data_IF_665002988019
#
_entry.id   IF_665002988019
#
_cell.length_a   1.000
_cell.length_b   1.000
_cell.length_c   1.000
_cell.angle_alpha   90.00
_cell.angle_beta   90.00
_cell.angle_gamma   90.00
#
_symmetry.space_group_name_H-M   'P 1'
#
loop_
_entity.id
_entity.type
_entity.pdbx_description
1 polymer ?
#
# COMPACT_ATOMS: atom_id res chain seq x y z
N UNK A 1 26.57 7.15 52.40
CA UNK A 1 25.16 6.94 50.85
C UNK A 1 24.04 6.67 51.56
N UNK A 2 23.08 7.05 50.94
CA UNK A 2 21.61 6.71 51.48
C UNK A 2 21.56 5.22 50.96
N UNK A 3 20.64 5.23 52.01
CA UNK A 3 20.21 3.14 51.74
C UNK A 3 19.26 3.09 50.34
N UNK A 4 18.69 3.86 49.30
CA UNK A 4 17.88 3.63 48.20
C UNK A 4 19.29 3.95 47.32
N UNK A 5 20.05 4.69 47.71
CA UNK A 5 21.51 4.91 46.35
C UNK A 5 21.93 4.34 46.83
N UNK A 6 22.79 3.33 48.00
CA UNK A 6 23.44 1.93 47.92
C UNK A 6 22.52 1.12 47.30
N UNK A 7 21.32 0.61 47.50
CA UNK A 7 20.47 -0.39 46.94
C UNK A 7 20.32 -0.49 45.34
N UNK A 8 19.97 0.74 44.87
CA UNK A 8 20.49 0.94 43.25
C UNK A 8 21.90 0.41 42.81
N UNK A 9 22.55 1.02 43.46
CA UNK A 9 24.53 0.47 43.17
C UNK A 9 24.53 -0.85 43.16
N UNK A 10 23.83 -1.58 44.28
CA UNK A 10 23.78 -2.87 44.40
C UNK A 10 23.18 -4.01 43.12
N UNK A 11 22.19 -3.42 42.77
CA UNK A 11 20.85 -3.99 41.51
C UNK A 11 21.35 -3.30 40.20
N UNK A 12 22.36 -2.69 40.09
CA UNK A 12 22.58 -2.06 38.47
C UNK A 12 20.92 -1.01 38.61
N UNK A 13 20.44 -0.76 39.30
CA UNK A 13 19.23 0.08 38.73
C UNK A 13 19.47 1.65 39.35
N UNK A 14 18.60 2.46 38.08
CA UNK A 14 18.90 3.96 38.17
C UNK A 14 17.99 4.65 38.98
N UNK A 15 19.10 5.47 39.84
CA UNK A 15 18.51 6.39 40.77
C UNK A 15 18.16 7.73 40.74
N UNK A 16 16.55 8.12 41.03
CA UNK A 16 16.46 9.53 40.05
C UNK A 16 15.27 10.16 41.75
N UNK A 17 16.32 11.18 42.29
CA UNK A 17 15.69 11.34 43.34
C UNK A 17 15.16 12.97 42.62
N UNK A 18 15.39 13.80 42.05
CA UNK A 18 14.43 14.46 41.68
C UNK A 18 13.24 14.45 40.33
N UNK A 19 13.04 12.97 40.53
CA UNK A 19 11.26 12.80 39.44
C UNK A 19 12.32 12.94 37.95
N UNK A 20 13.26 12.94 37.58
CA UNK A 20 13.76 13.95 35.98
C UNK A 20 12.90 12.84 35.09
N UNK A 21 12.62 13.59 33.77
CA UNK A 21 11.86 12.70 32.58
C UNK A 21 13.27 12.09 32.02
N UNK A 22 14.26 10.87 32.34
CA UNK A 22 15.47 10.37 31.82
C UNK A 22 14.98 9.72 30.49
N UNK A 23 13.62 9.28 30.23
CA UNK A 23 13.02 8.12 28.72
C UNK A 23 13.33 6.65 29.36
N UNK A 24 13.24 6.80 30.34
CA UNK A 24 13.62 4.99 31.01
C UNK A 24 12.54 4.05 31.19
N UNK A 25 11.10 4.54 30.59
CA UNK A 25 9.82 4.27 29.83
C UNK A 25 10.35 3.83 28.87
N UNK A 26 11.06 4.06 27.97
CA UNK A 26 10.98 3.72 26.30
C UNK A 26 11.58 2.56 26.55
N UNK A 27 13.06 2.80 27.30
CA UNK A 27 14.21 1.89 26.91
C UNK A 27 13.55 0.38 27.47
N UNK A 28 13.20 0.43 28.57
CA UNK A 28 12.86 -0.78 29.53
C UNK A 28 11.60 -1.39 28.93
N UNK A 29 11.08 -0.72 27.95
CA UNK A 29 9.93 -1.50 26.89
C UNK A 29 10.53 -2.51 26.26
N UNK A 30 9.61 -3.86 26.54
CA UNK A 30 10.20 -5.12 25.58
C UNK A 30 10.14 -4.94 23.69
N UNK A 31 10.81 -4.91 23.23
CA UNK A 31 11.19 -4.97 21.80
C UNK A 31 9.64 -5.90 20.83
N UNK A 32 8.96 -5.33 20.26
CA UNK A 32 7.97 -6.55 20.17
C UNK A 32 8.33 -6.90 18.26
N UNK A 33 9.54 -6.39 17.91
CA UNK A 33 9.75 -6.72 16.36
C UNK A 33 9.64 -8.00 16.20
N UNK A 34 10.10 -9.04 16.86
CA UNK A 34 10.01 -10.21 16.44
C UNK A 34 8.76 -11.15 16.56
N UNK A 35 7.85 -10.46 17.08
CA UNK A 35 6.40 -10.71 17.28
C UNK A 35 5.43 -10.41 15.83
N UNK A 36 6.04 -8.68 15.60
CA UNK A 36 5.49 -8.14 14.36
C UNK A 36 6.15 -9.09 13.28
N UNK A 37 7.49 -9.29 13.04
CA UNK A 37 7.81 -9.99 12.12
C UNK A 37 7.49 -11.44 11.77
N UNK A 38 6.88 -12.28 12.78
CA UNK A 38 6.26 -13.54 12.57
C UNK A 38 4.49 -13.21 12.52
N UNK A 39 4.11 -12.41 11.47
CA UNK A 39 2.48 -12.18 11.50
C UNK A 39 2.59 -12.62 10.25
N UNK A 40 2.76 -13.07 9.05
CA UNK A 40 2.72 -14.05 8.45
C UNK A 40 2.99 -14.94 8.43
N UNK A 41 2.57 -16.27 8.38
CA UNK A 41 4.05 -17.82 8.11
C UNK A 41 4.69 -17.69 7.01
N UNK A 42 6.32 -17.91 8.01
CA UNK A 42 6.91 -18.17 7.29
C UNK A 42 6.75 -19.51 5.42
N UNK A 43 6.95 -19.22 4.32
CA UNK A 43 7.05 -19.96 3.54
C UNK A 43 7.81 -20.98 3.81
N UNK A 44 7.33 -22.16 4.10
CA UNK A 44 8.13 -23.34 4.09
C UNK A 44 8.95 -24.65 3.35
N UNK A 45 7.69 -24.74 2.95
CA UNK A 45 8.10 -26.21 1.25
C UNK A 45 7.46 -25.47 0.19
N UNK A 46 7.52 -25.00 -0.99
CA UNK A 46 6.57 -24.91 -2.00
C UNK A 46 7.07 -26.19 -3.25
N UNK A 47 6.37 -26.03 -4.26
CA UNK A 47 6.02 -27.46 -5.07
C UNK A 47 7.36 -26.95 -5.78
N UNK A 48 7.81 -26.50 -6.02
CA UNK A 48 9.27 -26.31 -6.74
C UNK A 48 10.33 -26.83 -5.64
N UNK A 49 10.22 -26.49 -4.44
CA UNK A 49 11.69 -27.42 -3.71
C UNK A 49 11.27 -28.90 -3.61
N UNK A 50 9.79 -29.40 -3.64
CA UNK A 50 9.47 -30.69 -4.00
C UNK A 50 10.39 -31.49 -5.44
N UNK A 51 9.85 -30.58 -6.33
CA UNK A 51 10.70 -30.47 -7.97
C UNK A 51 11.92 -30.53 -7.70
N UNK A 52 12.77 -30.11 -7.31
CA UNK A 52 13.78 -29.73 -6.95
C UNK A 52 14.49 -31.48 -6.54
N UNK A 53 13.90 -31.88 -5.44
CA UNK A 53 14.73 -32.48 -4.57
C UNK A 53 13.93 -33.96 -5.58
N UNK A 54 12.90 -34.55 -5.51
CA UNK A 54 11.99 -35.57 -6.27
C UNK A 54 12.29 -35.68 -7.83
N UNK A 55 12.24 -34.55 -8.40
CA UNK A 55 11.55 -34.65 -10.08
C UNK A 55 12.83 -35.49 -10.54
N UNK A 56 13.60 -36.04 -10.59
CA UNK A 56 14.13 -37.41 -11.17
C UNK A 56 13.78 -38.80 -11.20
N UNK A 57 12.92 -38.84 -9.53
CA UNK A 57 11.93 -40.09 -9.27
C UNK A 57 10.41 -39.95 -9.37
N UNK A 58 10.15 -38.82 -9.67
CA UNK A 58 8.51 -38.17 -9.24
C UNK A 58 8.37 -37.22 -9.95
N UNK A 59 6.87 -37.85 -10.83
CA UNK A 59 6.58 -36.39 -11.82
C UNK A 59 5.82 -35.75 -10.68
N UNK A 60 6.25 -34.82 -11.03
CA UNK A 60 5.31 -33.76 -10.41
C UNK A 60 4.82 -32.33 -10.61
N UNK A 61 3.21 -32.49 -10.51
CA UNK A 61 2.51 -31.02 -11.77
C UNK A 61 2.22 -30.34 -10.50
N UNK A 62 1.56 -29.23 -11.40
CA UNK A 62 1.68 -28.32 -10.18
C UNK A 62 0.39 -27.23 -10.78
N UNK A 63 -0.55 -27.87 -10.69
CA UNK A 63 -2.00 -27.49 -11.11
C UNK A 63 -2.34 -25.99 -11.56
N UNK A 64 -1.52 -25.58 -10.08
CA UNK A 64 -2.50 -24.13 -10.22
C UNK A 64 -1.22 -23.26 -11.12
N UNK A 65 -0.10 -23.86 -11.94
CA UNK A 65 0.74 -23.08 -12.45
C UNK A 65 0.05 -23.55 -13.83
N UNK A 66 -0.18 -24.50 -13.94
CA UNK A 66 -0.83 -25.26 -15.45
C UNK A 66 -1.63 -24.56 -15.98
N UNK A 67 -3.30 -24.10 -15.11
CA UNK A 67 -3.96 -23.52 -14.87
C UNK A 67 -4.07 -21.86 -15.43
N UNK A 68 -2.82 -21.43 -14.66
CA UNK A 68 -2.28 -20.03 -14.88
C UNK A 68 -1.90 -20.08 -16.61
N UNK A 69 -0.77 -21.16 -17.33
CA UNK A 69 -0.90 -21.12 -18.39
C UNK A 69 -1.85 -21.32 -19.58
N UNK A 70 -2.64 -21.99 -19.22
CA UNK A 70 -3.87 -22.24 -19.76
C UNK A 70 -4.55 -21.04 -19.84
N UNK A 71 -4.93 -20.18 -19.44
CA UNK A 71 -5.10 -18.92 -19.28
C UNK A 71 -4.68 -17.73 -19.88
N UNK A 72 -3.16 -18.11 -20.46
CA UNK A 72 -2.34 -16.84 -20.75
C UNK A 72 -2.53 -17.60 -22.02
N UNK A 73 -1.90 -18.58 -22.39
CA UNK A 73 -2.20 -19.08 -23.95
C UNK A 73 -3.80 -18.70 -24.38
N UNK A 74 -5.00 -19.34 -23.96
CA UNK A 74 -6.37 -18.73 -23.94
C UNK A 74 -6.25 -17.42 -24.45
N UNK A 75 -5.90 -16.25 -23.69
CA UNK A 75 -5.91 -14.92 -23.60
C UNK A 75 -4.55 -14.48 -25.14
N UNK A 76 -3.32 -15.21 -25.06
CA UNK A 76 -2.83 -14.83 -26.06
C UNK A 76 -3.38 -15.16 -27.70
N UNK A 77 -3.82 -16.31 -27.50
CA UNK A 77 -4.66 -16.54 -28.84
C UNK A 77 -5.95 -15.95 -29.42
N UNK A 78 -7.03 -15.19 -28.22
CA UNK A 78 -7.60 -14.33 -29.11
C UNK A 78 -7.22 -13.33 -29.17
N UNK A 79 -6.06 -12.56 -28.69
CA UNK A 79 -5.32 -11.54 -29.07
C UNK A 79 -4.79 -11.97 -30.72
N UNK A 80 -4.50 -12.70 -30.65
CA UNK A 80 -4.02 -13.10 -32.13
C UNK A 80 -5.21 -13.43 -33.36
N UNK A 81 -6.12 -14.02 -32.85
CA UNK A 81 -7.31 -13.91 -33.66
C UNK A 81 -7.98 -12.72 -34.10
N UNK A 82 -8.22 -11.38 -32.60
CA UNK A 82 -8.48 -9.94 -33.05
C UNK A 82 -7.39 -9.28 -34.08
N UNK A 83 -5.73 -9.37 -33.75
CA UNK A 83 -5.12 -8.84 -34.84
C UNK A 83 -5.24 -9.84 -36.07
N UNK A 84 -5.77 -10.96 -36.60
CA UNK A 84 -6.09 -11.38 -37.63
C UNK A 84 -7.16 -11.31 -38.38
N UNK A 85 -8.08 -11.20 -37.79
CA UNK A 85 -9.87 -10.27 -38.42
C UNK A 85 -9.67 -8.72 -38.93
N UNK A 86 -8.43 -8.12 -38.18
CA UNK A 86 -8.29 -6.77 -38.54
C UNK A 86 -8.01 -6.71 -40.04
N UNK A 87 -6.91 -7.64 -40.31
CA UNK A 87 -6.09 -7.92 -41.60
C UNK A 87 -6.93 -8.12 -43.01
N UNK A 88 -8.25 -9.14 -42.12
CA UNK A 88 -9.22 -9.23 -43.49
C UNK A 88 -10.52 -8.36 -43.08
N UNK A 89 -10.56 -7.14 -42.77
CA UNK A 89 -10.64 -5.81 -43.04
C UNK A 89 -12.54 -6.19 -42.89
N UNK A 90 -12.94 -7.24 -41.95
CA UNK A 90 -13.97 -7.89 -41.79
C UNK A 90 -14.54 -6.94 -39.96
N UNK A 91 -14.03 -6.54 -39.39
CA UNK A 91 -14.41 -5.18 -38.14
C UNK A 91 -13.01 -4.70 -38.13
N UNK A 92 -13.37 -2.75 -37.66
CA UNK A 92 -12.52 -2.42 -36.98
C UNK A 92 -11.50 -2.71 -35.77
N UNK A 93 -10.52 -2.55 -35.77
CA UNK A 93 -9.63 -2.67 -34.59
C UNK A 93 -10.23 -2.30 -32.91
N UNK A 94 -10.84 -3.48 -32.32
CA UNK A 94 -10.99 -2.63 -30.93
C UNK A 94 -9.58 -1.65 -30.41
N UNK A 95 -10.45 -0.54 -30.19
CA UNK A 95 -9.47 0.97 -29.95
C UNK A 95 -8.85 0.58 -28.71
N UNK A 96 -7.24 0.34 -29.16
CA UNK A 96 -6.32 0.46 -27.86
C UNK A 96 -7.01 1.89 -27.42
N UNK A 97 -5.95 2.22 -26.06
CA UNK A 97 -6.19 3.07 -25.21
C UNK A 97 -5.80 4.60 -26.13
N UNK A 98 -4.28 4.17 -26.86
CA UNK A 98 -4.21 5.10 -27.86
C UNK A 98 -4.47 5.54 -29.04
N UNK A 99 -5.97 4.85 -29.46
CA UNK A 99 -6.49 4.95 -30.68
C UNK A 99 -7.73 6.12 -30.76
N UNK A 100 -8.19 5.97 -29.29
CA UNK A 100 -9.26 6.96 -28.94
C UNK A 100 -7.82 8.22 -29.30
N UNK A 101 -8.31 9.04 -30.26
CA UNK A 101 -8.00 10.40 -30.04
C UNK A 101 -8.92 11.37 -29.36
N UNK A 102 -8.05 11.26 -28.13
CA UNK A 102 -9.01 12.76 -27.44
C UNK A 102 -9.12 14.14 -28.27
N UNK A 103 -10.45 14.64 -28.62
CA UNK A 103 -10.23 15.65 -29.68
C UNK A 103 -9.47 16.57 -29.00
N UNK A 104 -8.43 17.27 -30.00
CA UNK A 104 -7.89 18.03 -29.39
C UNK A 104 -8.62 19.15 -28.87
N UNK A 105 -8.89 19.05 -27.88
CA UNK A 105 -9.90 20.37 -26.78
C UNK A 105 -8.77 21.96 -27.21
N UNK A 106 -8.80 22.15 -28.26
CA UNK A 106 -8.37 23.42 -28.15
C UNK A 106 -9.14 24.44 -26.98
N UNK A 107 -8.86 24.89 -26.74
CA UNK A 107 -8.93 25.40 -25.10
C UNK A 107 -9.36 24.52 -24.18
N UNK A 108 -8.29 24.72 -23.25
CA UNK A 108 -8.38 24.03 -21.77
C UNK A 108 -9.77 25.23 -20.82
N UNK A 109 -10.10 25.81 -21.16
CA UNK A 109 -11.03 27.00 -20.72
C UNK A 109 -12.77 26.20 -20.56
N UNK A 110 -13.04 25.47 -21.60
CA UNK A 110 -14.30 24.81 -21.51
C UNK A 110 -14.84 23.32 -20.65
N UNK A 111 -13.44 22.43 -20.38
CA UNK A 111 -13.76 21.40 -19.71
C UNK A 111 -13.87 21.45 -18.51
N UNK A 112 -13.42 22.47 -17.85
CA UNK A 112 -13.37 22.77 -16.53
C UNK A 112 -14.53 23.46 -15.81
N UNK A 113 -15.77 23.73 -16.92
CA UNK A 113 -17.12 24.19 -16.37
C UNK A 113 -17.95 23.36 -16.29
N UNK A 114 -18.16 21.96 -16.63
CA UNK A 114 -19.06 21.13 -16.81
C UNK A 114 -18.96 20.40 -15.87
N UNK A 115 -17.49 20.15 -15.15
CA UNK A 115 -17.48 19.30 -14.42
C UNK A 115 -17.47 19.70 -13.06
N UNK A 116 -17.94 20.42 -12.51
CA UNK A 116 -18.16 20.98 -11.43
C UNK A 116 -18.65 19.99 -10.16
N UNK A 117 -17.81 18.72 -9.66
CA UNK A 117 -18.11 18.33 -8.34
C UNK A 117 -18.23 19.43 -7.32
N UNK A 118 -19.55 19.28 -7.03
CA UNK A 118 -20.10 19.92 -5.65
C UNK A 118 -18.98 19.72 -4.61
N UNK A 119 -18.19 20.31 -4.31
CA UNK A 119 -17.33 20.48 -3.19
C UNK A 119 -17.60 20.35 -1.89
N UNK A 120 -18.28 19.01 -1.66
CA UNK A 120 -18.60 18.26 -0.46
C UNK A 120 -18.06 19.00 0.53
N UNK A 121 -18.10 19.75 2.04
CA UNK A 121 -17.25 19.77 2.98
C UNK A 121 -16.40 18.96 3.68
N UNK A 122 -15.38 18.74 3.95
CA UNK A 122 -14.99 17.29 4.53
C UNK A 122 -15.07 16.91 5.40
N UNK A 123 -15.78 17.25 6.30
CA UNK A 123 -17.02 16.75 7.15
C UNK A 123 -18.13 15.89 7.64
N UNK A 124 -18.66 16.26 5.99
CA UNK A 124 -19.56 15.31 5.20
C UNK A 124 -19.44 14.28 4.73
N UNK A 125 -18.30 13.58 4.51
CA UNK A 125 -17.92 12.40 4.58
C UNK A 125 -17.28 11.56 5.53
N UNK A 126 -17.91 11.62 6.80
CA UNK A 126 -17.54 10.86 8.04
C UNK A 126 -18.55 11.00 9.02
N UNK A 127 -19.63 11.49 8.31
CA UNK A 127 -20.93 11.68 9.51
C UNK A 127 -21.62 10.04 9.69
N UNK A 128 -21.01 9.35 10.91
CA UNK A 128 -22.05 7.94 11.14
C UNK A 128 -20.87 6.70 11.03
N UNK A 129 -19.90 6.91 11.03
CA UNK A 129 -18.76 5.74 11.37
C UNK A 129 -18.52 6.28 13.13
N UNK A 130 -18.62 4.92 13.44
CA UNK A 130 -18.88 4.68 15.17
C UNK A 130 -17.10 5.49 15.18
N UNK A 131 -17.28 6.50 16.33
CA UNK A 131 -15.69 6.57 16.86
C UNK A 131 -15.26 7.86 16.62
N UNK A 132 -15.56 8.61 15.59
CA UNK A 132 -15.16 9.60 14.77
C UNK A 132 -15.52 11.15 15.67
N UNK A 133 -15.26 11.81 16.24
CA UNK A 133 -15.48 13.08 16.23
C UNK A 133 -14.46 14.41 15.88
N UNK A 134 -15.48 15.02 14.86
CA UNK A 134 -15.32 16.46 14.11
C UNK A 134 -14.17 17.54 15.03
N UNK A 135 -13.63 17.29 16.57
CA UNK A 135 -13.36 18.36 16.68
C UNK A 135 -12.05 18.85 17.10
N UNK A 136 -10.58 17.34 16.56
CA UNK A 136 -9.51 17.55 16.56
C UNK A 136 -9.01 17.30 15.10
N UNK A 137 -9.30 17.82 14.20
CA UNK A 137 -8.20 17.91 13.08
C UNK A 137 -7.75 19.20 12.28
N UNK A 138 -6.36 19.34 12.70
CA UNK A 138 -5.68 20.75 12.42
C UNK A 138 -4.99 20.59 11.09
N UNK A 139 -5.77 21.59 10.34
CA UNK A 139 -5.66 21.57 8.78
C UNK A 139 -4.17 21.86 8.12
N UNK A 140 -3.64 20.65 8.24
CA UNK A 140 -1.84 21.21 7.60
C UNK A 140 -2.46 21.38 6.36
N UNK A 141 -3.03 21.24 5.82
CA UNK A 141 -3.24 22.31 4.41
C UNK A 141 -3.52 23.52 4.16
N UNK A 142 -4.43 23.89 4.63
CA UNK A 142 -4.09 25.85 5.16
C UNK A 142 -2.68 26.65 5.04
N UNK A 143 -1.78 25.81 5.78
CA UNK A 143 -0.54 26.23 6.23
C UNK A 143 0.51 26.32 4.79
N UNK A 144 -0.21 25.50 4.12
CA UNK A 144 0.72 25.30 3.25
C UNK A 144 0.41 26.13 1.62
N UNK A 145 -0.68 26.61 1.62
CA UNK A 145 -1.31 27.22 0.92
C UNK A 145 -0.94 28.92 0.93
N UNK A 146 -0.60 29.05 1.91
CA UNK A 146 -0.19 30.31 2.86
C UNK A 146 1.56 30.86 2.68
N UNK A 147 2.26 29.50 2.19
CA UNK A 147 3.61 29.47 1.99
C UNK A 147 3.99 29.67 0.71
N UNK A 148 3.26 29.30 -0.20
CA UNK A 148 3.28 29.55 -1.60
C UNK A 148 3.22 30.93 -2.40
N UNK A 149 1.78 31.83 -1.73
CA UNK A 149 1.68 33.00 -1.66
C UNK A 149 2.64 34.06 -0.68
N UNK A 150 2.81 33.67 0.25
CA UNK A 150 4.77 34.61 0.79
C UNK A 150 5.96 33.89 -0.11
N UNK A 151 5.84 34.35 -1.08
CA UNK A 151 7.95 33.80 -1.68
C UNK A 151 8.89 33.94 -1.04
N UNK A 152 8.74 32.80 -0.31
CA UNK A 152 10.31 32.53 0.04
C UNK A 152 10.89 31.13 -0.73
#
# INVERSE_FOLDING_TARGET
MSVPRAQCQVFATTFNPEGARMGNKVLRQRLKGPAVAAYYPRKTATIKDVKREFGPILATWDDAEEDRFEYIEEYAEAEREECAQEEDGTLPRPARSDDLETPMVDNLSDRARQVTIPAMHRSELYDGLPGFSAGNVIDEDAAKHERVLAGE
#
